data_IF_912167377559
#
_entry.id   IF_912167377559
#
_cell.length_a   1.000
_cell.length_b   1.000
_cell.length_c   1.000
_cell.angle_alpha   90.00
_cell.angle_beta   90.00
_cell.angle_gamma   90.00
#
_symmetry.space_group_name_H-M   'P 1'
#
loop_
_entity.id
_entity.type
_entity.pdbx_description
1 polymer ?
#
# COMPACT_ATOMS: atom_id res chain seq x y z
N UNK A 1 30.08 -13.26 23.03
CA UNK A 1 28.99 -13.10 22.49
C UNK A 1 28.71 -11.28 22.66
N UNK A 2 28.66 -10.99 21.71
CA UNK A 2 28.14 -9.21 21.94
C UNK A 2 26.70 -9.43 21.33
N UNK A 3 25.99 -9.98 22.34
CA UNK A 3 24.66 -9.36 22.39
C UNK A 3 24.18 -7.82 21.99
N UNK A 4 23.47 -8.08 20.70
CA UNK A 4 22.51 -6.86 20.48
C UNK A 4 22.23 -6.09 21.30
N UNK A 5 22.24 -4.50 21.63
CA UNK A 5 21.68 -3.65 22.72
C UNK A 5 20.29 -4.06 22.32
N UNK A 6 19.52 -4.34 23.69
CA UNK A 6 17.92 -4.60 24.10
C UNK A 6 17.29 -3.17 23.53
N UNK A 7 17.85 -2.03 23.48
CA UNK A 7 16.89 -0.43 22.90
C UNK A 7 17.48 -0.77 21.16
N UNK A 8 18.41 -0.97 20.79
CA UNK A 8 18.25 -1.33 19.11
C UNK A 8 17.00 -2.14 18.73
N UNK A 9 17.33 -3.48 19.33
CA UNK A 9 15.88 -4.34 18.95
C UNK A 9 14.84 -3.96 19.09
N UNK A 10 14.44 -3.13 20.35
CA UNK A 10 12.91 -2.71 20.66
C UNK A 10 12.47 -1.42 19.29
N UNK A 11 14.06 -0.74 19.12
CA UNK A 11 13.39 0.43 18.02
C UNK A 11 13.51 -0.11 16.46
N UNK A 12 14.24 -1.39 16.21
CA UNK A 12 13.95 -2.16 15.11
C UNK A 12 12.69 -3.09 15.08
N UNK A 13 11.94 -3.59 15.90
CA UNK A 13 10.69 -4.42 15.76
C UNK A 13 10.18 -3.21 15.75
N UNK A 14 9.83 -1.86 16.26
CA UNK A 14 8.74 -0.67 16.43
C UNK A 14 8.84 -0.17 14.57
N UNK A 15 9.97 0.15 14.61
CA UNK A 15 10.45 0.46 13.04
C UNK A 15 9.61 -0.28 11.90
N UNK A 16 10.11 -1.80 12.41
CA UNK A 16 8.53 -3.02 11.35
C UNK A 16 7.62 -3.00 11.80
N UNK A 17 6.78 -2.82 12.90
CA UNK A 17 5.39 -2.64 12.76
C UNK A 17 5.26 -1.83 12.35
N UNK A 18 5.60 -0.54 12.26
CA UNK A 18 5.09 0.54 11.74
C UNK A 18 5.12 0.48 9.93
N UNK A 19 6.46 -0.43 9.17
CA UNK A 19 6.49 -0.19 8.24
C UNK A 19 5.60 -1.20 7.64
N UNK A 20 5.47 -2.45 7.98
CA UNK A 20 4.89 -3.35 7.08
C UNK A 20 3.69 -3.17 8.11
N UNK A 21 2.87 -3.51 7.16
CA UNK A 21 0.89 -2.90 7.19
C UNK A 21 0.28 -3.69 6.57
N UNK A 22 -1.15 -3.74 6.61
CA UNK A 22 -2.03 -4.58 5.58
C UNK A 22 -1.95 -3.49 4.25
N UNK A 23 -2.33 -3.87 3.29
CA UNK A 23 -2.94 -2.91 2.41
C UNK A 23 -3.89 -3.88 1.34
N UNK A 24 -4.69 -3.13 0.88
CA UNK A 24 -5.95 -3.75 0.15
C UNK A 24 -5.26 -3.18 -1.69
N UNK A 25 -4.91 -3.59 -2.85
CA UNK A 25 -4.83 -3.12 -3.95
C UNK A 25 -3.25 -2.27 -4.31
N UNK A 26 -3.24 -1.28 -4.84
CA UNK A 26 -1.69 -0.66 -5.09
C UNK A 26 -2.35 0.43 -4.39
N UNK A 27 -0.63 0.25 -3.95
CA UNK A 27 -0.60 1.99 -2.87
C UNK A 27 -0.97 2.76 -3.00
N UNK A 28 -0.68 3.15 -4.36
CA UNK A 28 -0.63 4.69 -5.12
C UNK A 28 -2.05 5.40 -5.04
N UNK A 29 -3.17 4.53 -5.98
CA UNK A 29 -4.55 4.89 -5.93
C UNK A 29 -5.20 4.93 -4.77
N UNK A 30 -4.83 4.21 -3.65
CA UNK A 30 -5.20 4.02 -2.35
C UNK A 30 -4.91 4.89 -1.28
N UNK A 31 -3.79 5.77 -1.80
CA UNK A 31 -3.63 6.89 -1.00
C UNK A 31 -4.16 8.18 -1.51
N UNK A 32 -4.07 8.40 -2.94
CA UNK A 32 -4.85 8.98 -3.68
C UNK A 32 -6.63 9.29 -2.89
N UNK A 33 -7.43 7.83 -3.25
CA UNK A 33 -8.45 7.92 -2.02
C UNK A 33 -8.65 8.45 -0.77
N UNK A 34 -7.35 8.12 0.06
CA UNK A 34 -7.20 8.52 1.31
C UNK A 34 -7.50 10.41 1.37
N UNK A 35 -6.49 10.81 0.51
CA UNK A 35 -6.23 12.27 0.92
C UNK A 35 -7.79 12.82 0.30
N UNK A 36 -8.60 12.28 -0.54
CA UNK A 36 -10.06 12.46 -1.12
C UNK A 36 -11.21 12.01 -0.10
N UNK A 37 -10.88 11.16 0.64
CA UNK A 37 -11.58 10.79 2.00
C UNK A 37 -11.42 11.76 2.95
N UNK A 38 -10.35 11.90 3.22
CA UNK A 38 -9.65 13.31 4.32
C UNK A 38 -10.05 14.27 4.14
N UNK A 39 -10.59 14.88 2.67
CA UNK A 39 -10.88 15.98 2.23
C UNK A 39 -12.09 16.03 2.32
N UNK A 40 -12.90 15.30 1.95
CA UNK A 40 -14.47 15.05 1.71
C UNK A 40 -14.66 15.52 3.14
N UNK A 41 -14.36 14.37 4.38
CA UNK A 41 -14.54 14.24 5.57
C UNK A 41 -14.23 15.82 6.19
N UNK A 42 -13.29 16.55 6.20
CA UNK A 42 -12.99 18.00 6.22
C UNK A 42 -14.23 18.68 5.76
N UNK A 43 -14.64 18.71 4.49
CA UNK A 43 -15.71 19.61 3.76
C UNK A 43 -17.06 18.93 4.94
N UNK A 44 -17.30 17.85 4.90
CA UNK A 44 -18.19 17.48 5.47
C UNK A 44 -19.89 16.99 4.87
N UNK A 45 -19.21 17.47 3.52
CA UNK A 45 -20.35 17.49 2.83
C UNK A 45 -19.87 16.10 1.48
N UNK A 46 -20.62 15.97 0.47
CA UNK A 46 -20.11 15.28 -0.75
C UNK A 46 -19.84 16.21 -1.67
N UNK A 47 -18.92 16.46 -2.40
CA UNK A 47 -18.22 17.27 -2.98
C UNK A 47 -18.87 17.10 -4.61
N UNK A 48 -19.06 18.74 -4.66
CA UNK A 48 -19.85 18.57 -6.10
C UNK A 48 -19.05 18.59 -7.41
N UNK A 49 -17.50 18.98 -7.08
CA UNK A 49 -15.98 19.43 -7.86
C UNK A 49 -14.99 18.21 -7.03
N UNK A 50 -14.59 18.05 -7.28
CA UNK A 50 -13.04 17.35 -6.88
C UNK A 50 -11.66 17.41 -8.02
N UNK A 51 -10.67 18.07 -7.28
CA UNK A 51 -9.91 18.15 -8.31
C UNK A 51 -8.41 17.73 -7.40
N UNK A 52 -8.03 16.76 -8.27
CA UNK A 52 -6.81 16.05 -8.10
C UNK A 52 -5.25 16.67 -8.58
N UNK A 53 -4.42 16.86 -7.76
CA UNK A 53 -2.79 17.04 -8.71
C UNK A 53 -1.99 16.08 -7.55
N UNK A 54 -1.08 15.71 -9.00
CA UNK A 54 -0.21 14.35 -8.59
C UNK A 54 0.69 14.47 -9.32
N UNK A 55 1.87 14.48 -8.74
CA UNK A 55 3.56 13.96 -8.89
C UNK A 55 3.47 13.02 -10.08
N UNK A 56 4.36 13.35 -11.11
CA UNK A 56 4.28 12.32 -11.86
C UNK A 56 4.34 10.75 -11.80
N UNK A 57 5.23 10.53 -10.75
CA UNK A 57 5.59 9.19 -10.31
C UNK A 57 3.83 8.57 -9.94
N UNK A 58 3.40 9.29 -8.79
CA UNK A 58 2.06 8.79 -8.35
C UNK A 58 1.31 8.59 -9.59
N UNK A 59 1.01 9.68 -10.39
CA UNK A 59 0.13 9.41 -11.37
C UNK A 59 0.30 8.19 -12.46
N UNK A 60 1.92 7.74 -12.87
CA UNK A 60 2.26 6.65 -13.78
C UNK A 60 1.53 5.53 -13.27
N UNK A 61 2.03 5.51 -11.48
CA UNK A 61 1.48 4.26 -11.24
C UNK A 61 0.20 3.93 -10.97
N UNK A 62 -0.72 4.88 -10.68
CA UNK A 62 -1.71 4.19 -10.42
C UNK A 62 -3.04 4.73 -11.49
N UNK A 63 -2.63 5.01 -12.66
CA UNK A 63 -3.38 5.29 -13.88
C UNK A 63 -4.02 3.78 -14.38
N UNK A 64 -3.28 3.05 -14.16
CA UNK A 64 -3.21 1.62 -15.02
C UNK A 64 -3.81 0.35 -14.12
N UNK A 65 -3.86 0.91 -13.29
CA UNK A 65 -3.88 -0.62 -12.00
C UNK A 65 -5.55 -0.93 -11.42
N UNK A 66 -6.14 -1.84 -11.39
CA UNK A 66 -6.96 -2.18 -10.84
C UNK A 66 -7.24 -2.01 -9.49
N UNK A 67 -8.70 -1.31 -9.24
CA UNK A 67 -9.09 -0.73 -8.02
C UNK A 67 -9.91 -1.73 -7.38
N UNK A 68 -9.34 -2.00 -6.12
CA UNK A 68 -10.18 -2.81 -6.29
C UNK A 68 -11.69 -3.24 -5.06
N UNK A 69 -12.53 -4.15 -5.59
CA UNK A 69 -13.81 -5.12 -5.68
C UNK A 69 -14.77 -4.06 -6.90
N UNK A 70 -14.17 -3.33 -7.49
CA UNK A 70 -14.65 -2.44 -8.68
C UNK A 70 -14.51 -3.34 -9.84
N UNK A 71 -13.73 -4.18 -10.29
CA UNK A 71 -13.67 -4.49 -11.64
C UNK A 71 -13.44 -3.05 -12.57
N UNK A 72 -13.14 -2.02 -12.16
CA UNK A 72 -12.28 -1.24 -12.78
C UNK A 72 -11.36 -0.13 -12.37
N UNK A 73 -10.44 0.20 -13.76
CA UNK A 73 -8.97 0.40 -13.51
C UNK A 73 -9.05 1.98 -13.28
N UNK A 74 -7.94 2.22 -12.87
CA UNK A 74 -7.16 3.83 -13.17
C UNK A 74 -8.22 4.49 -11.28
N UNK A 75 -7.72 5.92 -11.64
CA UNK A 75 -7.72 6.47 -10.61
C UNK A 75 -9.07 7.09 -10.57
N UNK A 76 -9.99 7.38 -11.22
CA UNK A 76 -10.94 8.38 -11.19
C UNK A 76 -12.45 7.16 -10.46
N UNK A 77 -12.56 6.31 -10.89
CA UNK A 77 -12.98 4.96 -9.78
C UNK A 77 -12.56 5.43 -7.98
N UNK A 78 -11.54 5.62 -8.07
CA UNK A 78 -10.67 5.46 -6.76
C UNK A 78 -11.34 6.54 -6.05
N UNK A 79 -11.26 8.07 -6.98
CA UNK A 79 -11.68 9.31 -6.11
C UNK A 79 -13.11 9.44 -5.86
N UNK A 80 -13.51 9.17 -6.64
CA UNK A 80 -14.84 8.96 -6.66
C UNK A 80 -15.71 7.89 -5.21
N UNK A 81 -15.28 6.98 -5.43
CA UNK A 81 -15.22 5.74 -4.19
C UNK A 81 -14.54 6.74 -2.75
N UNK A 82 -13.45 7.30 -2.86
CA UNK A 82 -12.97 8.13 -1.59
C UNK A 82 -13.60 9.14 -0.90
N UNK A 83 -14.88 9.97 -1.97
CA UNK A 83 -15.41 11.28 -1.92
C UNK A 83 -17.03 10.70 -1.46
N UNK A 84 -17.19 9.04 -1.52
CA UNK A 84 -18.29 8.79 -1.28
C UNK A 84 -18.98 7.87 0.20
N UNK A 85 -17.50 6.87 0.11
CA UNK A 85 -17.44 5.86 1.16
C UNK A 85 -16.02 5.90 1.64
N UNK A 86 -14.83 6.87 1.41
CA UNK A 86 -13.99 6.59 2.10
C UNK A 86 -13.85 7.06 3.31
N UNK A 87 -13.09 6.15 4.41
CA UNK A 87 -12.94 6.53 5.68
C UNK A 87 -11.74 6.56 5.75
N UNK A 88 -10.88 8.00 6.15
CA UNK A 88 -9.29 8.15 6.57
C UNK A 88 -8.83 7.72 7.30
N UNK A 89 -9.69 7.45 8.79
CA UNK A 89 -8.80 6.06 9.74
C UNK A 89 -8.76 4.94 9.44
N UNK A 90 -9.32 4.62 8.05
CA UNK A 90 -8.41 3.09 7.31
C UNK A 90 -7.23 2.74 6.59
N UNK A 91 -7.05 3.98 6.56
CA UNK A 91 -5.47 4.03 6.02
C UNK A 91 -5.30 3.33 4.39
N UNK A 92 -4.43 3.00 4.15
CA UNK A 92 -4.50 2.16 2.70
C UNK A 92 -5.79 1.15 2.42
N UNK A 93 -6.35 0.41 3.80
CA UNK A 93 -7.88 -0.03 3.31
C UNK A 93 -8.82 0.91 3.08
N UNK A 94 -8.84 2.38 2.64
CA UNK A 94 -9.81 2.95 2.62
C UNK A 94 -10.89 2.92 2.06
N UNK A 95 -10.85 2.07 1.10
CA UNK A 95 -12.01 2.09 0.31
C UNK A 95 -12.86 0.34 0.47
N UNK A 96 -12.67 -0.36 1.92
CA UNK A 96 -12.77 -1.45 2.19
C UNK A 96 -14.25 -1.67 2.30
N UNK A 97 -15.19 -0.85 2.68
CA UNK A 97 -16.49 -0.68 2.68
C UNK A 97 -17.47 -0.77 1.60
N UNK A 98 -16.94 -1.12 0.32
CA UNK A 98 -17.69 -0.71 -1.17
C UNK A 98 -18.85 -1.72 -1.01
N UNK A 99 -19.41 -0.67 -1.53
CA UNK A 99 -20.83 -1.79 -2.08
C UNK A 99 -21.24 -1.38 -3.34
N UNK A 100 -22.29 -2.71 -4.26
CA UNK A 100 -22.51 -2.48 -5.78
C UNK A 100 -23.09 -1.26 -5.05
N UNK A 101 -24.12 -0.66 -4.43
CA UNK A 101 -24.57 0.58 -4.69
C UNK A 101 -23.77 2.10 -4.71
N UNK A 102 -22.38 2.22 -3.63
CA UNK A 102 -21.52 2.68 -3.71
C UNK A 102 -20.66 2.76 -5.13
N UNK A 103 -20.15 1.51 -5.86
CA UNK A 103 -20.01 1.56 -7.13
C UNK A 103 -20.46 2.19 -8.40
N UNK A 104 -21.53 2.38 -7.94
CA UNK A 104 -23.07 2.83 -8.90
C UNK A 104 -23.02 4.61 -8.70
N UNK A 105 -22.75 4.69 -7.65
CA UNK A 105 -23.04 5.99 -7.38
C UNK A 105 -21.74 6.65 -7.89
N UNK A 106 -20.34 5.91 -7.88
CA UNK A 106 -19.30 6.10 -8.03
C UNK A 106 -18.85 6.25 -9.78
N UNK A 107 -19.58 5.75 -10.16
CA UNK A 107 -19.86 5.25 -12.15
C UNK A 107 -20.31 6.80 -12.84
N UNK A 108 -21.54 6.74 -11.75
CA UNK A 108 -22.55 8.42 -12.04
C UNK A 108 -21.77 9.83 -11.58
N UNK A 109 -21.00 9.76 -10.64
CA UNK A 109 -20.12 10.87 -10.51
C UNK A 109 -18.78 11.12 -11.65
N UNK A 110 -18.29 10.34 -11.95
CA UNK A 110 -17.37 10.25 -13.16
C UNK A 110 -17.76 10.80 -14.71
N UNK A 111 -19.16 9.79 -14.77
CA UNK A 111 -20.37 10.71 -16.64
C UNK A 111 -20.49 11.72 -16.03
N UNK A 112 -20.81 11.99 -15.17
CA UNK A 112 -21.48 13.85 -14.49
C UNK A 112 -19.99 15.04 -15.02
N UNK A 113 -18.33 14.25 -14.40
CA UNK A 113 -17.22 15.04 -14.93
C UNK A 113 -16.81 15.91 -13.70
N UNK A 114 -17.44 15.10 -12.34
CA UNK A 114 -17.16 16.08 -11.36
C UNK A 114 -15.50 16.07 -10.45
N UNK A 115 -14.80 15.22 -11.57
CA UNK A 115 -13.68 14.91 -11.17
C UNK A 115 -12.22 14.88 -12.14
N UNK A 116 -11.66 16.39 -11.55
CA UNK A 116 -10.55 16.42 -12.32
C UNK A 116 -9.21 16.21 -12.12
N UNK A 117 -8.52 15.39 -12.87
CA UNK A 117 -6.93 15.35 -12.30
C UNK A 117 -5.85 15.65 -13.26
N UNK A 118 -4.61 16.03 -12.56
CA UNK A 118 -3.91 16.67 -13.23
C UNK A 118 -2.28 16.19 -12.72
N UNK A 119 -1.63 16.20 -13.28
CA UNK A 119 -0.40 16.56 -12.86
C UNK A 119 0.44 18.16 -12.35
N UNK A 120 1.09 17.87 -11.44
CA UNK A 120 1.83 18.68 -10.54
C UNK A 120 3.09 18.65 -10.80
N UNK A 121 4.17 19.74 -11.41
CA UNK A 121 5.40 19.96 -11.79
C UNK A 121 6.04 20.23 -10.49
N UNK A 122 7.22 20.22 -9.89
CA UNK A 122 8.45 20.81 -9.19
C UNK A 122 7.72 20.14 -7.71
N UNK A 123 7.29 19.00 -7.54
CA UNK A 123 6.72 18.16 -6.25
C UNK A 123 7.79 17.50 -5.68
N UNK A 124 7.60 16.75 -5.09
CA UNK A 124 8.34 15.69 -4.31
C UNK A 124 7.76 14.39 -5.36
N UNK A 125 8.64 12.91 -5.34
CA UNK A 125 8.30 12.20 -5.86
C UNK A 125 6.97 11.11 -5.77
N UNK A 126 6.41 11.64 -4.27
CA UNK A 126 5.17 11.52 -4.00
C UNK A 126 4.66 12.03 -3.01
N UNK A 127 3.96 12.85 -4.27
CA UNK A 127 2.64 14.03 -3.76
C UNK A 127 1.59 13.94 -4.03
N UNK A 128 0.54 14.03 -3.56
CA UNK A 128 -0.72 14.25 -3.43
C UNK A 128 -1.36 15.38 -2.92
N UNK A 129 -2.34 16.22 -3.80
CA UNK A 129 -3.25 17.42 -3.43
C UNK A 129 -4.37 17.13 -4.18
N UNK A 130 -5.33 17.29 -3.14
CA UNK A 130 -6.76 16.95 -3.43
C UNK A 130 -7.47 18.19 -2.74
N UNK A 131 -8.14 18.74 -4.15
CA UNK A 131 -9.54 19.86 -3.44
C UNK A 131 -10.63 19.46 -3.76
N UNK A 132 -11.78 19.15 -2.40
CA UNK A 132 -13.28 19.15 -2.74
C UNK A 132 -13.92 20.25 -2.74
N UNK A 133 -14.77 20.28 -3.73
CA UNK A 133 -15.69 21.99 -3.27
C UNK A 133 -17.27 21.53 -3.16
N UNK A 134 -17.50 22.36 -2.69
CA UNK A 134 -19.61 22.39 -2.75
C UNK A 134 -19.41 23.94 -2.53
N UNK A 135 -20.30 24.48 -3.50
CA UNK A 135 -20.93 25.62 -3.33
C UNK A 135 -19.26 26.68 -3.59
N UNK A 136 -19.84 27.12 -2.39
CA UNK A 136 -18.58 28.53 -2.67
C UNK A 136 -17.30 27.98 -1.01
N UNK A 137 -18.07 26.43 -0.74
CA UNK A 137 -16.45 25.86 0.18
C UNK A 137 -15.96 25.17 -0.10
N UNK A 138 -14.72 25.01 0.33
CA UNK A 138 -13.58 23.93 -0.13
C UNK A 138 -12.83 23.10 0.99
N UNK A 139 -12.25 22.35 0.90
CA UNK A 139 -11.23 21.42 1.53
C UNK A 139 -10.34 21.06 0.73
N UNK A 140 -9.16 21.42 0.99
CA UNK A 140 -7.59 20.60 0.56
C UNK A 140 -6.87 19.70 1.63
N UNK A 141 -6.52 18.88 0.95
CA UNK A 141 -5.41 17.64 1.90
C UNK A 141 -4.38 17.48 1.01
N UNK A 142 -2.94 17.58 1.69
CA UNK A 142 -1.88 16.75 1.48
C UNK A 142 -1.34 15.58 1.82
N UNK A 143 -0.91 14.45 1.23
CA UNK A 143 -0.16 13.89 1.08
C UNK A 143 1.11 13.84 0.67
N UNK A 144 2.13 14.23 1.39
CA UNK A 144 3.44 14.19 0.66
C UNK A 144 4.73 13.05 1.23
N UNK A 145 5.83 12.71 0.55
CA UNK A 145 6.69 11.87 1.29
C UNK A 145 6.45 9.87 1.54
N UNK A 146 5.37 10.17 2.66
CA UNK A 146 4.62 8.70 2.31
C UNK A 146 3.47 8.24 2.35
N UNK A 147 2.88 7.47 1.58
CA UNK A 147 1.07 6.89 1.07
C UNK A 147 0.20 7.52 2.23
N UNK A 148 0.87 7.22 3.43
CA UNK A 148 -0.52 8.24 4.55
C UNK A 148 0.14 8.61 5.38
N UNK A 149 1.11 10.04 4.71
CA UNK A 149 1.41 11.15 5.54
C UNK A 149 0.48 12.39 4.75
N UNK A 150 -0.17 12.98 5.71
CA UNK A 150 -1.00 13.93 5.75
C UNK A 150 0.15 15.05 6.12
N UNK A 151 -0.06 15.91 5.40
CA UNK A 151 1.33 17.06 5.60
C UNK A 151 0.34 18.29 5.83
N UNK A 152 -0.63 18.59 5.04
CA UNK A 152 -1.93 19.74 5.28
C UNK A 152 -2.86 19.30 5.36
N UNK A 153 -4.12 20.23 5.85
CA UNK A 153 -5.75 19.59 6.38
C UNK A 153 -5.77 21.60 5.97
N UNK A 154 -6.90 21.62 5.18
CA UNK A 154 -7.39 23.30 5.12
C UNK A 154 -9.04 22.96 4.60
N UNK A 155 -9.98 23.89 5.69
CA UNK A 155 -10.80 24.27 4.77
C UNK A 155 -10.95 25.11 5.15
N UNK A 156 -11.94 26.07 3.75
CA UNK A 156 -12.19 27.24 3.27
C UNK A 156 -11.02 28.59 3.68
N UNK A 157 -9.91 28.09 3.60
CA UNK A 157 -8.56 29.06 3.94
C UNK A 157 -7.89 28.98 5.31
N UNK A 158 -8.85 28.66 6.33
CA UNK A 158 -8.19 27.63 7.34
C UNK A 158 -7.74 26.66 7.42
N UNK A 159 -6.24 26.15 8.14
CA UNK A 159 -5.37 25.37 8.36
C UNK A 159 -6.23 24.70 9.50
N UNK A 160 -6.22 23.42 9.23
CA UNK A 160 -6.68 22.48 10.83
C UNK A 160 -5.46 21.65 10.52
N UNK A 161 -4.59 21.81 9.66
CA UNK A 161 -3.18 20.70 10.24
C UNK A 161 -2.47 21.37 9.16
N UNK A 162 -1.17 21.51 9.43
CA UNK A 162 0.21 22.24 8.69
C UNK A 162 1.41 21.40 9.17
N UNK A 163 1.83 20.63 8.56
CA UNK A 163 3.20 20.10 9.07
C UNK A 163 4.60 20.67 8.54
N UNK A 164 4.21 21.13 7.28
CA UNK A 164 5.30 22.02 6.38
C UNK A 164 5.52 23.09 7.11
N UNK A 165 4.94 23.64 8.30
CA UNK A 165 5.67 24.84 8.93
C UNK A 165 6.01 24.28 9.94
N UNK A 166 6.04 22.94 10.79
CA UNK A 166 6.98 22.65 11.41
C UNK A 166 8.34 21.98 11.39
N UNK A 167 8.67 21.85 9.61
CA UNK A 167 9.65 20.81 9.18
C UNK A 167 10.92 21.80 9.39
N UNK A 168 10.69 23.31 9.10
CA UNK A 168 11.42 24.14 9.16
C UNK A 168 11.71 24.76 10.42
N UNK A 169 11.77 23.98 11.23
CA UNK A 169 12.54 23.67 12.73
C UNK A 169 13.17 22.53 13.39
N UNK A 170 12.42 21.68 12.68
CA UNK A 170 13.39 20.53 12.52
C UNK A 170 14.08 20.01 11.48
N UNK A 171 15.39 20.40 11.96
CA UNK A 171 16.49 19.82 11.54
C UNK A 171 17.48 18.84 12.29
N UNK A 172 16.33 18.53 13.26
CA UNK A 172 16.59 17.31 13.94
C UNK A 172 16.05 16.15 13.50
N UNK A 173 17.36 14.89 12.95
CA UNK A 173 17.05 14.15 12.40
C UNK A 173 15.85 13.22 13.65
N UNK A 174 15.01 12.50 13.75
CA UNK A 174 14.12 12.13 14.93
C UNK A 174 15.40 11.34 15.25
N UNK A 175 15.97 11.77 16.69
CA UNK A 175 17.16 11.29 17.74
C UNK A 175 17.23 9.68 18.18
N UNK A 176 15.51 9.11 17.78
CA UNK A 176 15.11 8.05 17.64
C UNK A 176 15.17 6.77 16.63
N UNK A 177 15.22 7.33 15.62
CA UNK A 177 15.55 6.43 14.30
C UNK A 177 16.87 5.79 14.59
N UNK A 178 16.51 4.40 14.29
CA UNK A 178 17.87 3.32 14.28
C UNK A 178 18.73 3.37 12.97
N UNK A 179 19.71 3.97 12.94
CA UNK A 179 20.42 3.71 11.93
C UNK A 179 20.49 2.04 11.00
N UNK A 180 20.13 1.98 10.21
CA UNK A 180 20.01 0.23 9.85
C UNK A 180 21.33 0.03 9.07
N UNK A 181 22.32 -0.72 9.18
CA UNK A 181 23.69 -0.96 8.48
C UNK A 181 23.60 -2.73 8.09
N UNK A 182 23.73 -3.01 7.70
CA UNK A 182 23.89 -4.55 7.15
C UNK A 182 24.26 -5.64 8.53
N UNK A 183 25.31 -5.36 9.03
CA UNK A 183 25.40 -5.82 10.06
C UNK A 183 24.29 -6.12 11.22
N UNK A 184 23.52 -4.49 11.72
CA UNK A 184 22.79 -4.47 12.67
C UNK A 184 21.54 -5.40 11.75
N UNK A 185 21.09 -5.45 10.96
CA UNK A 185 20.02 -6.32 10.07
C UNK A 185 20.42 -7.67 10.69
N UNK A 186 21.67 -8.07 10.38
CA UNK A 186 21.97 -9.35 10.34
C UNK A 186 22.02 -9.92 11.79
N UNK A 187 22.62 -8.90 12.64
CA UNK A 187 22.53 -9.38 14.13
C UNK A 187 21.14 -9.16 14.92
N UNK A 188 20.31 -8.46 14.50
CA UNK A 188 18.99 -8.70 14.54
C UNK A 188 18.06 -9.75 14.17
N UNK A 189 18.29 -10.02 12.52
CA UNK A 189 17.90 -11.68 12.37
C UNK A 189 17.94 -12.82 13.11
N UNK A 190 19.65 -12.95 13.69
CA UNK A 190 20.24 -14.16 13.94
C UNK A 190 20.29 -14.44 15.84
N UNK A 191 19.83 -12.95 16.37
CA UNK A 191 20.06 -13.05 17.96
C UNK A 191 18.93 -12.77 18.48
N UNK A 192 17.67 -11.69 17.90
CA UNK A 192 16.85 -11.77 18.27
C UNK A 192 16.12 -12.89 18.17
N UNK A 193 15.56 -13.09 20.20
CA UNK A 193 14.60 -14.38 20.55
C UNK A 193 13.33 -14.79 19.47
N UNK A 194 13.11 -16.00 18.93
CA UNK A 194 11.97 -15.90 18.04
C UNK A 194 10.63 -15.77 18.52
N UNK A 195 10.36 -15.77 19.85
CA UNK A 195 9.21 -15.16 20.42
C UNK A 195 8.70 -13.72 20.09
N UNK A 196 10.07 -12.89 19.71
CA UNK A 196 9.78 -11.48 20.03
C UNK A 196 9.52 -11.02 18.12
N UNK A 197 9.81 -12.13 17.27
CA UNK A 197 9.62 -12.01 15.97
C UNK A 197 8.70 -12.81 15.59
N UNK A 198 7.78 -13.60 16.40
CA UNK A 198 6.44 -14.18 15.88
C UNK A 198 5.48 -13.27 14.99
N UNK A 199 5.21 -12.26 15.30
CA UNK A 199 4.15 -11.40 14.50
C UNK A 199 5.11 -10.91 12.97
N UNK A 200 5.81 -11.69 12.51
CA UNK A 200 6.35 -11.91 10.98
C UNK A 200 6.04 -12.74 10.16
N UNK A 201 5.64 -13.70 11.23
CA UNK A 201 4.49 -15.35 10.77
C UNK A 201 3.62 -14.92 9.79
N UNK A 202 2.43 -13.73 10.53
CA UNK A 202 1.45 -12.90 10.48
C UNK A 202 1.11 -12.20 8.68
N UNK A 203 2.87 -11.75 7.94
CA UNK A 203 2.83 -10.98 7.36
C UNK A 203 3.20 -12.40 6.11
N UNK A 204 4.12 -13.12 6.06
CA UNK A 204 3.93 -14.35 5.18
C UNK A 204 2.78 -14.98 5.20
N UNK A 205 2.20 -15.46 5.82
CA UNK A 205 0.60 -15.86 6.16
C UNK A 205 -0.06 -14.82 5.44
N UNK A 206 -0.09 -13.76 5.09
CA UNK A 206 -1.38 -12.60 4.66
C UNK A 206 -1.22 -12.93 3.13
N UNK A 207 0.38 -12.75 3.11
CA UNK A 207 0.74 -12.62 1.47
C UNK A 207 0.25 -14.08 1.01
N UNK A 208 0.56 -15.37 1.18
CA UNK A 208 0.49 -16.71 1.32
C UNK A 208 -1.05 -16.75 0.95
N UNK A 209 -2.04 -16.05 1.61
CA UNK A 209 -3.49 -16.11 1.02
C UNK A 209 -3.54 -15.32 -0.19
N UNK A 210 -3.32 -14.66 -0.34
CA UNK A 210 -3.01 -13.58 -0.97
C UNK A 210 -2.61 -14.68 -2.57
N UNK A 211 -1.20 -15.25 -2.40
CA UNK A 211 -0.94 -16.04 -3.69
C UNK A 211 -2.33 -17.23 -4.11
N UNK A 212 -2.59 -17.99 -3.11
CA UNK A 212 -3.62 -19.41 -3.14
C UNK A 212 -4.62 -18.54 -3.51
N UNK A 213 -5.10 -17.03 -3.55
CA UNK A 213 -6.29 -16.94 -3.82
C UNK A 213 -6.45 -16.85 -5.52
N UNK A 214 -5.26 -16.17 -5.64
CA UNK A 214 -4.86 -15.52 -7.28
C UNK A 214 -4.33 -17.12 -7.88
N UNK A 215 -3.67 -18.15 -7.33
CA UNK A 215 -3.68 -19.60 -7.91
C UNK A 215 -5.04 -19.83 -8.47
N UNK A 216 -5.63 -20.16 -7.28
CA UNK A 216 -7.53 -20.46 -7.40
C UNK A 216 -8.57 -19.66 -8.23
N UNK A 217 -8.33 -18.18 -8.91
CA UNK A 217 -8.38 -17.53 -9.36
C UNK A 217 -8.19 -17.33 -10.99
N UNK A 218 -8.87 -16.17 -11.82
CA UNK A 218 -8.19 -15.73 -12.70
C UNK A 218 -8.06 -14.06 -12.90
N UNK A 219 -7.03 -14.14 -12.30
CA UNK A 219 -6.17 -12.64 -12.13
C UNK A 219 -5.34 -12.08 -13.27
N UNK A 220 -4.75 -10.66 -13.72
CA UNK A 220 -3.91 -10.19 -14.39
C UNK A 220 -3.63 -10.93 -15.58
N UNK A 221 -2.12 -11.43 -15.55
CA UNK A 221 -1.45 -11.85 -16.40
C UNK A 221 -0.82 -13.52 -16.06
N UNK A 222 -2.02 -14.04 -15.04
CA UNK A 222 -1.54 -15.59 -14.46
C UNK A 222 -0.15 -16.05 -14.64
N UNK A 223 0.78 -15.49 -14.36
CA UNK A 223 2.12 -15.93 -14.50
C UNK A 223 2.59 -16.82 -13.24
N UNK A 224 1.80 -17.28 -12.19
CA UNK A 224 1.45 -18.27 -12.10
C UNK A 224 1.25 -19.57 -12.37
N UNK A 225 -0.08 -19.83 -13.36
CA UNK A 225 -0.90 -20.47 -14.18
C UNK A 225 0.46 -20.51 -15.45
N UNK A 226 1.01 -19.74 -16.02
CA UNK A 226 1.66 -19.99 -17.41
C UNK A 226 3.05 -20.94 -16.69
N UNK A 227 3.83 -20.32 -15.76
CA UNK A 227 5.44 -21.11 -14.97
C UNK A 227 5.02 -22.09 -14.64
N UNK A 228 3.69 -22.46 -14.04
CA UNK A 228 3.47 -24.24 -13.47
C UNK A 228 2.80 -25.14 -14.49
N UNK A 229 2.54 -24.59 -15.68
CA UNK A 229 1.83 -25.33 -16.47
C UNK A 229 2.55 -26.24 -17.54
N UNK A 230 2.18 -26.86 -17.97
CA UNK A 230 3.08 -28.17 -19.18
C UNK A 230 4.20 -27.55 -19.80
N UNK A 231 3.91 -26.17 -20.60
CA UNK A 231 5.30 -25.38 -21.09
C UNK A 231 6.22 -24.83 -20.09
N UNK A 232 5.68 -24.55 -19.50
CA UNK A 232 6.62 -23.56 -18.27
C UNK A 232 7.28 -24.32 -17.54
N UNK A 233 7.11 -25.80 -17.47
CA UNK A 233 7.30 -27.05 -16.37
C UNK A 233 8.69 -27.34 -17.38
N UNK A 234 8.24 -27.19 -18.86
CA UNK A 234 9.13 -27.80 -19.78
C UNK A 234 10.73 -27.20 -20.12
N UNK A 235 10.17 -26.14 -20.10
CA UNK A 235 11.23 -24.62 -19.75
C UNK A 235 12.39 -24.06 -18.79
N UNK A 236 11.22 -24.32 -17.69
CA UNK A 236 11.83 -23.69 -16.75
C UNK A 236 12.04 -24.94 -15.24
N UNK A 237 11.25 -25.89 -15.63
CA UNK A 237 11.69 -27.13 -14.63
C UNK A 237 11.01 -27.27 -13.80
N UNK A 238 10.69 -28.15 -12.63
CA UNK A 238 9.78 -27.69 -11.12
C UNK A 238 10.94 -28.31 -10.18
N UNK A 239 11.10 -26.75 -9.90
CA UNK A 239 12.28 -26.82 -8.68
C UNK A 239 11.96 -25.81 -7.60
N UNK A 240 12.27 -25.63 -6.77
CA UNK A 240 12.36 -24.44 -5.59
C UNK A 240 12.19 -22.78 -6.19
N UNK A 241 13.31 -22.74 -7.32
CA UNK A 241 13.34 -21.37 -8.03
C UNK A 241 11.85 -21.13 -8.50
N UNK A 242 11.26 -22.17 -9.08
CA UNK A 242 9.88 -21.83 -10.36
C UNK A 242 8.96 -21.74 -9.18
N UNK A 243 8.67 -22.40 -7.63
CA UNK A 243 7.41 -22.92 -6.87
C UNK A 243 8.26 -20.72 -6.18
N UNK A 244 9.29 -20.48 -5.72
CA UNK A 244 9.36 -19.19 -5.19
C UNK A 244 8.90 -17.86 -6.29
N UNK A 245 9.14 -18.21 -7.52
CA UNK A 245 8.65 -17.54 -8.58
C UNK A 245 7.52 -17.19 -8.40
N UNK A 246 6.60 -18.57 -9.06
CA UNK A 246 4.85 -18.81 -9.03
C UNK A 246 4.39 -18.22 -7.59
N UNK A 247 4.46 -18.65 -6.53
CA UNK A 247 3.75 -17.93 -5.39
C UNK A 247 3.91 -16.30 -5.36
N UNK A 248 5.29 -15.99 -5.51
CA UNK A 248 5.25 -14.56 -5.74
C UNK A 248 4.26 -13.84 -6.81
N UNK A 249 4.45 -13.83 -8.25
CA UNK A 249 4.17 -13.70 -8.51
C UNK A 249 2.56 -14.14 -8.95
N UNK A 250 1.76 -14.70 -8.48
CA UNK A 250 0.77 -15.11 -7.93
C UNK A 250 0.05 -14.04 -7.26
N UNK A 251 0.49 -13.65 -5.45
CA UNK A 251 0.26 -12.43 -5.18
C UNK A 251 -0.12 -10.93 -5.76
N UNK A 252 1.11 -10.98 -6.79
CA UNK A 252 1.17 -9.65 -6.92
C UNK A 252 0.19 -9.79 -8.05
N UNK A 253 -0.05 -10.86 -9.03
CA UNK A 253 -1.08 -10.46 -10.32
C UNK A 253 -2.40 -10.62 -9.68
N UNK A 254 -3.05 -10.51 -8.49
CA UNK A 254 -4.15 -10.66 -8.14
C UNK A 254 -4.38 -9.29 -7.61
N UNK A 255 -3.04 -8.63 -6.64
CA UNK A 255 -3.14 -7.28 -6.31
C UNK A 255 -3.32 -6.14 -7.11
N UNK A 256 -2.24 -6.29 -8.48
CA UNK A 256 -2.44 -5.69 -9.53
C UNK A 256 -3.43 -5.42 -10.61
N UNK A 257 -3.84 -6.57 -10.79
CA UNK A 257 -5.51 -6.71 -11.15
C UNK A 257 -6.70 -6.63 -10.29
N UNK A 258 -6.74 -5.12 -9.18
CA UNK A 258 -7.93 -5.06 -8.20
C UNK A 258 -8.47 -6.65 -7.43
N UNK A 259 -7.62 -7.40 -7.43
CA UNK A 259 -8.47 -8.68 -6.12
C UNK A 259 -8.76 -7.97 -4.72
N UNK A 260 -10.07 -7.74 -4.24
CA UNK A 260 -10.13 -7.24 -2.95
C UNK A 260 -9.90 -8.09 -1.61
N UNK A 261 -8.14 -8.14 -1.72
CA UNK A 261 -7.23 -9.13 -1.17
C UNK A 261 -6.71 -8.29 -0.02
N UNK A 262 -6.35 -8.49 1.09
CA UNK A 262 -5.25 -7.83 1.93
C UNK A 262 -3.96 -8.52 1.51
N UNK A 263 -3.08 -7.37 1.04
CA UNK A 263 -1.52 -8.07 1.35
C UNK A 263 -0.39 -7.21 2.65
N UNK A 264 0.57 -8.09 3.03
CA UNK A 264 1.48 -7.08 4.03
C UNK A 264 1.78 -6.58 2.90
N UNK A 265 2.30 -4.92 3.40
CA UNK A 265 2.71 -4.41 2.28
C UNK A 265 4.35 -4.40 3.40
N UNK A 266 5.25 -3.62 2.82
CA UNK A 266 6.87 -3.31 3.20
C UNK A 266 6.78 -1.63 2.68
N UNK A 267 7.81 -0.64 3.57
CA UNK A 267 7.43 0.86 3.30
C UNK A 267 6.45 1.28 2.46
N UNK A 268 5.20 0.83 2.23
CA UNK A 268 4.46 1.19 1.18
C UNK A 268 4.20 0.92 0.33
N UNK A 269 4.64 -0.12 -0.50
CA UNK A 269 4.72 -1.10 -1.13
C UNK A 269 4.35 -2.38 -1.04
N UNK A 270 3.29 -3.03 -1.47
CA UNK A 270 2.82 -4.19 -1.31
C UNK A 270 3.50 -5.14 -1.97
N UNK A 271 4.06 -5.12 -3.06
CA UNK A 271 4.67 -5.58 -4.04
C UNK A 271 5.74 -6.55 -3.63
N UNK A 272 6.51 -5.05 -2.35
CA UNK A 272 7.74 -5.17 -1.61
C UNK A 272 7.47 -6.00 -0.33
N UNK A 273 6.47 -5.59 0.22
CA UNK A 273 6.25 -6.89 0.98
C UNK A 273 5.91 -8.04 0.57
N UNK A 274 4.91 -8.60 -0.43
CA UNK A 274 4.98 -9.77 -1.63
C UNK A 274 6.21 -10.44 -1.33
N UNK A 275 7.43 -9.76 -2.22
CA UNK A 275 8.40 -10.27 -2.60
C UNK A 275 9.58 -9.96 -1.35
N UNK A 276 9.23 -9.70 -0.82
CA UNK A 276 9.98 -9.98 0.40
C UNK A 276 9.45 -11.56 1.39
N UNK A 277 8.31 -11.65 1.41
CA UNK A 277 8.16 -13.07 2.56
C UNK A 277 7.97 -14.25 1.85
N UNK A 278 7.22 -14.01 0.39
CA UNK A 278 6.88 -15.18 -0.38
C UNK A 278 7.84 -16.09 -1.11
N UNK A 279 9.05 -15.24 -1.65
CA UNK A 279 10.29 -16.22 -1.69
C UNK A 279 10.56 -17.18 -0.47
N UNK A 280 10.74 -16.45 0.66
CA UNK A 280 11.14 -17.21 1.42
C UNK A 280 10.32 -18.45 1.85
N UNK A 281 9.28 -17.81 1.91
CA UNK A 281 8.09 -19.03 2.79
C UNK A 281 8.02 -20.16 1.57
N UNK A 282 7.75 -20.02 0.23
CA UNK A 282 7.85 -20.88 -0.97
C UNK A 282 9.15 -21.86 -0.24
N UNK A 283 10.59 -21.06 -0.56
CA UNK A 283 11.52 -22.10 -0.49
C UNK A 283 11.59 -23.16 1.16
N UNK A 284 11.15 -22.58 2.80
CA UNK A 284 10.69 -23.03 3.92
C UNK A 284 10.25 -24.32 3.23
N UNK A 285 9.16 -24.12 3.13
CA UNK A 285 8.40 -25.15 2.39
C UNK A 285 8.67 -26.12 1.95
N UNK A 286 9.60 -26.23 0.64
CA UNK A 286 10.39 -26.89 -0.22
C UNK A 286 11.19 -28.11 0.51
N UNK A 287 11.63 -26.71 1.53
CA UNK A 287 13.32 -27.69 2.36
C UNK A 287 12.55 -28.28 3.49
N UNK A 288 11.21 -28.20 4.13
CA UNK A 288 10.63 -28.42 5.61
C UNK A 288 11.40 -27.73 6.61
N UNK A 289 11.96 -26.63 6.07
CA UNK A 289 12.86 -25.93 7.61
C UNK A 289 11.96 -26.01 9.25
N UNK A 290 12.78 -25.55 10.19
CA UNK A 290 11.88 -25.53 11.42
C UNK A 290 11.19 -23.61 11.31
N UNK A 291 10.32 -23.68 12.40
CA UNK A 291 9.59 -22.15 12.13
C UNK A 291 11.16 -21.39 12.74
N UNK A 292 12.32 -21.83 13.63
CA UNK A 292 13.30 -20.87 13.77
C UNK A 292 14.00 -20.70 12.79
N UNK A 293 13.88 -21.27 12.14
CA UNK A 293 14.96 -21.16 10.49
C UNK A 293 14.03 -20.15 9.64
N UNK A 294 12.48 -20.03 9.50
CA UNK A 294 12.39 -19.58 8.94
C UNK A 294 11.75 -18.15 8.94
N UNK A 295 11.76 -17.46 10.62
CA UNK A 295 11.47 -16.43 11.15
C UNK A 295 13.21 -15.57 10.93
#
# INVERSE_FOLDING_TARGET
ELHMDITIQKQIIELIKREVVPAIGCTEPMAVALAVAKASETLAKTPQKIEVFLSANVLKNAMGVGIPGTGMIGLPIAVALGALIGKSEYGLEVLRDITPQSLEEGKNMIEKRCIDISLKDNVDKLYIEVICRYEAEYSKVIIQKEHTQVVLVEKNGEKQFDKQESDTLDTNLKEDEVALTFSKVFEFATQTPVQDLEFMLESAELNRRAAISSINGNYGHSVCKTVTGANGKKYLGDSAFTHMLSMTAAACDARMDGAFIPVMSNSGSGNQGIAATLPVLSFADDIKCSQEQLI
#
